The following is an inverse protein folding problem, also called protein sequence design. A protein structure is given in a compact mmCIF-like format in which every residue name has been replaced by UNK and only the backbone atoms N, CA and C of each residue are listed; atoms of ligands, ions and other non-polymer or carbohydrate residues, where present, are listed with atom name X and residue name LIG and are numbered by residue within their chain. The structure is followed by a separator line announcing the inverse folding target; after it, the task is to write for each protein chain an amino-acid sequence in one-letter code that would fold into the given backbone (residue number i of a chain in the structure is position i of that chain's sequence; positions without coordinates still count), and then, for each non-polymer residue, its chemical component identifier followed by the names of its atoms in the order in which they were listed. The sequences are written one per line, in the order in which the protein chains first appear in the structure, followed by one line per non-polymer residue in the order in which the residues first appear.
data_IF_214915126310
#
_entry.id   IF_214915126310
#
_cell.length_a   1.000
_cell.length_b   1.000
_cell.length_c   1.000
_cell.angle_alpha   90.00
_cell.angle_beta   90.00
_cell.angle_gamma   90.00
#
_symmetry.space_group_name_H-M   'P 1'
#
loop_
_entity.id
_entity.type
_entity.pdbx_description
1 polymer ?
#
# COMPACT_ATOMS: atom_id res chain seq x y z
N UNK A 1 15.73 21.78 -15.52
CA UNK A 1 15.75 21.05 -14.14
C UNK A 1 14.85 21.68 -13.33
N UNK A 2 13.27 20.91 -13.06
CA UNK A 2 12.45 22.17 -12.35
C UNK A 2 12.97 21.76 -11.41
N UNK A 3 13.10 22.69 -10.14
CA UNK A 3 13.33 22.38 -8.85
C UNK A 3 11.97 21.86 -7.79
N UNK A 4 12.55 20.38 -7.92
CA UNK A 4 11.39 19.74 -6.83
C UNK A 4 10.59 20.63 -5.89
N UNK A 5 9.41 20.75 -5.86
CA UNK A 5 8.89 21.76 -4.61
C UNK A 5 9.40 20.78 -3.53
N UNK A 6 10.15 21.19 -2.28
CA UNK A 6 10.68 20.71 -1.44
C UNK A 6 9.36 21.35 -0.25
N UNK A 7 8.93 19.74 0.73
CA UNK A 7 7.59 20.26 1.57
C UNK A 7 8.51 20.46 2.76
N UNK A 8 8.85 21.76 3.25
CA UNK A 8 9.22 21.68 4.80
C UNK A 8 8.00 21.65 6.09
N UNK A 9 8.50 21.61 7.14
CA UNK A 9 7.71 20.99 8.46
C UNK A 9 6.14 22.33 8.40
N UNK A 10 6.68 23.60 8.03
CA UNK A 10 5.90 24.64 7.66
C UNK A 10 4.55 24.60 7.15
N UNK A 11 5.00 23.92 5.68
CA UNK A 11 4.49 23.85 4.50
C UNK A 11 3.43 22.68 4.73
N UNK A 12 3.72 21.14 5.24
CA UNK A 12 3.37 20.34 5.90
C UNK A 12 2.39 20.80 6.99
N UNK A 13 2.59 21.57 7.91
CA UNK A 13 1.83 21.90 9.03
C UNK A 13 0.41 22.38 8.18
N UNK A 14 0.65 23.51 7.74
CA UNK A 14 -0.35 23.82 6.33
C UNK A 14 -1.49 23.61 5.65
N UNK A 15 -1.07 22.31 4.94
CA UNK A 15 -1.25 21.25 4.59
C UNK A 15 -2.13 20.35 5.46
N UNK A 16 -1.85 19.71 6.33
CA UNK A 16 -2.53 19.14 7.58
C UNK A 16 -3.42 20.27 8.36
N UNK A 17 -3.83 21.28 8.11
CA UNK A 17 -4.27 22.28 9.27
C UNK A 17 -5.47 22.38 7.65
N UNK A 18 -5.49 22.65 6.61
CA UNK A 18 -6.16 22.78 5.74
C UNK A 18 -7.09 21.76 5.31
N UNK A 19 -6.26 20.78 5.60
CA UNK A 19 -7.27 19.39 5.19
C UNK A 19 -7.95 18.94 6.42
N UNK A 20 -7.62 18.93 7.46
CA UNK A 20 -8.38 18.94 8.87
C UNK A 20 -9.80 19.97 8.91
N UNK A 21 -9.92 20.91 7.98
CA UNK A 21 -10.53 22.01 7.84
C UNK A 21 -12.00 21.57 6.99
N UNK A 22 -11.22 20.87 5.70
CA UNK A 22 -11.63 20.16 4.49
C UNK A 22 -12.58 18.79 5.26
N UNK A 23 -11.69 18.03 6.00
CA UNK A 23 -12.49 16.98 6.55
C UNK A 23 -13.43 17.30 7.60
N UNK A 24 -13.49 18.61 8.28
CA UNK A 24 -14.84 18.82 9.41
C UNK A 24 -15.79 19.19 8.30
N UNK A 25 -15.64 19.81 7.39
CA UNK A 25 -16.88 20.46 6.43
C UNK A 25 -17.34 19.33 5.85
N UNK A 26 -17.00 17.87 5.52
CA UNK A 26 -17.82 16.58 4.91
C UNK A 26 -18.74 15.97 5.81
N UNK A 27 -19.78 15.87 5.01
CA UNK A 27 -20.81 14.85 5.53
C UNK A 27 -20.37 13.72 5.78
N UNK A 28 -20.35 13.42 7.37
CA UNK A 28 -20.21 12.35 8.11
C UNK A 28 -20.93 10.82 7.21
N UNK A 29 -21.68 10.90 6.21
CA UNK A 29 -22.69 10.00 5.45
C UNK A 29 -21.46 9.78 4.66
N UNK A 30 -20.71 8.34 4.76
CA UNK A 30 -20.10 7.90 3.73
C UNK A 30 -18.41 7.85 4.03
N UNK A 31 -18.33 7.99 5.35
CA UNK A 31 -16.89 8.20 6.29
C UNK A 31 -17.17 6.67 7.49
N UNK A 32 -15.83 6.25 7.20
CA UNK A 32 -16.14 5.10 8.10
C UNK A 32 -14.71 5.35 8.87
N UNK A 33 -14.40 5.01 10.28
CA UNK A 33 -13.09 4.84 10.91
C UNK A 33 -13.03 3.36 10.97
N UNK A 34 -11.71 2.85 10.84
CA UNK A 34 -11.05 1.41 10.77
C UNK A 34 -11.27 1.06 12.38
N UNK A 35 -12.32 0.08 12.80
CA UNK A 35 -12.37 -0.43 14.23
C UNK A 35 -11.69 -1.39 14.07
N UNK A 36 -10.43 -1.86 14.85
CA UNK A 36 -9.83 -2.49 14.95
C UNK A 36 -8.48 -2.28 15.21
N UNK A 37 -7.30 -3.47 15.71
CA UNK A 37 -6.24 -3.44 16.50
C UNK A 37 -5.44 -2.89 14.90
N UNK A 38 -4.16 -2.09 14.80
CA UNK A 38 -3.24 -1.98 13.98
C UNK A 38 -3.78 -0.93 12.70
N UNK A 39 -5.01 0.23 12.90
CA UNK A 39 -5.36 1.40 12.33
C UNK A 39 -4.23 2.23 13.05
N UNK A 40 -4.26 3.32 12.29
CA UNK A 40 -4.34 4.55 12.73
C UNK A 40 -4.97 5.57 13.42
N UNK A 41 -4.55 6.36 14.72
CA UNK A 41 -5.67 6.83 15.85
C UNK A 41 -5.27 8.28 15.23
N UNK A 42 -4.60 8.97 14.95
CA UNK A 42 -4.12 10.22 14.86
C UNK A 42 -3.80 10.68 12.86
N UNK A 43 -3.51 12.07 12.86
CA UNK A 43 -3.04 12.39 11.78
C UNK A 43 -1.55 12.99 11.72
N UNK A 44 -0.95 12.10 10.38
CA UNK A 44 -0.13 13.02 10.18
C UNK A 44 0.46 13.06 9.00
N UNK A 45 1.63 14.09 8.27
CA UNK A 45 1.90 13.85 6.87
C UNK A 45 4.05 13.78 7.26
N UNK A 46 4.39 13.25 6.55
CA UNK A 46 5.61 13.06 6.35
C UNK A 46 6.33 13.32 4.60
N UNK A 47 7.10 13.90 4.12
CA UNK A 47 7.59 14.31 3.13
C UNK A 47 9.46 13.52 3.08
N UNK A 48 9.89 12.91 1.89
CA UNK A 48 11.16 12.50 2.10
C UNK A 48 11.23 12.42 0.75
N UNK A 49 12.34 13.08 0.22
CA UNK A 49 13.76 13.86 -0.75
C UNK A 49 15.00 13.08 -0.32
N UNK A 50 15.30 13.41 -1.64
CA UNK A 50 17.58 12.71 -1.04
C UNK A 50 17.76 13.42 0.18
N UNK A 51 18.15 14.82 0.25
CA UNK A 51 18.25 15.13 1.16
C UNK A 51 18.06 16.02 2.74
N UNK A 52 16.14 15.18 2.69
CA UNK A 52 16.01 16.23 3.72
C UNK A 52 14.49 15.14 4.16
N UNK A 53 14.09 14.93 5.58
CA UNK A 53 12.80 14.35 6.31
C UNK A 53 11.93 15.29 6.55
N UNK A 54 10.72 15.75 6.08
CA UNK A 54 9.58 16.65 6.83
C UNK A 54 8.35 15.88 7.27
N UNK A 55 8.11 16.17 8.76
CA UNK A 55 7.15 15.48 9.37
C UNK A 55 6.01 16.31 9.84
N UNK A 56 5.18 16.19 10.29
CA UNK A 56 4.24 16.43 10.93
C UNK A 56 2.91 16.25 11.61
N UNK A 57 2.50 16.36 12.30
CA UNK A 57 1.02 15.81 13.40
C UNK A 57 1.80 14.57 14.09
N UNK A 58 0.99 13.38 14.25
CA UNK A 58 1.14 12.67 15.06
C UNK A 58 2.08 11.33 14.38
N UNK A 59 3.37 12.02 14.23
CA UNK A 59 4.31 10.99 12.75
C UNK A 59 5.04 9.68 13.55
N UNK A 60 4.85 9.86 15.21
CA UNK A 60 5.87 8.99 16.00
C UNK A 60 4.41 7.38 16.27
N UNK A 61 3.36 7.57 15.54
CA UNK A 61 2.26 6.83 15.83
C UNK A 61 2.67 5.26 15.35
N UNK A 62 2.56 4.22 15.60
CA UNK A 62 2.71 2.91 14.70
C UNK A 62 1.70 2.12 14.23
N UNK A 63 1.38 2.00 13.50
CA UNK A 63 0.06 1.34 12.68
C UNK A 63 0.88 0.13 11.96
N UNK A 64 -0.49 -1.03 11.32
CA UNK A 64 0.37 -1.71 10.56
C UNK A 64 -0.17 -1.65 8.91
N UNK A 65 1.31 -1.57 8.00
CA UNK A 65 0.79 -1.23 6.77
C UNK A 65 0.08 -1.63 6.05
N UNK A 66 -0.81 -2.83 6.20
CA UNK A 66 -2.08 -3.35 5.95
C UNK A 66 -1.33 -3.60 4.50
N UNK A 67 -2.32 -2.94 3.19
CA UNK A 67 -2.61 -2.70 2.19
C UNK A 67 -1.17 -2.24 1.58
N UNK A 68 -0.52 -1.14 2.29
CA UNK A 68 0.26 -0.27 1.53
C UNK A 68 1.77 -0.99 1.46
N UNK A 69 1.69 -2.37 2.40
CA UNK A 69 2.89 -3.36 1.77
C UNK A 69 2.96 -3.91 0.38
N UNK A 70 2.08 -3.47 -0.14
CA UNK A 70 1.57 -4.57 -1.91
C UNK A 70 2.28 -4.41 -2.78
N UNK A 71 2.89 -2.81 -3.03
CA UNK A 71 4.06 -2.24 -4.15
C UNK A 71 5.17 -2.77 -3.61
N UNK A 72 5.61 -3.08 -2.35
CA UNK A 72 7.03 -3.41 -2.16
C UNK A 72 6.98 -5.47 -2.57
N UNK A 73 5.94 -5.61 -1.79
CA UNK A 73 5.99 -7.38 -2.23
C UNK A 73 6.02 -7.05 -3.69
N UNK A 74 4.93 -6.55 -4.16
CA UNK A 74 5.30 -7.42 -5.86
C UNK A 74 6.13 -6.75 -6.42
N UNK A 75 7.76 -5.24 -5.57
CA UNK A 75 8.72 -5.51 -6.32
C UNK A 75 10.09 -6.92 -6.14
N UNK A 76 9.57 -7.06 -4.49
CA UNK A 76 10.48 -8.40 -3.98
C UNK A 76 10.26 -9.80 -4.77
N UNK A 77 8.97 -9.91 -5.18
CA UNK A 77 8.57 -10.77 -6.20
C UNK A 77 9.17 -11.39 -7.63
N UNK A 78 8.78 -9.72 -8.15
CA UNK A 78 10.14 -9.05 -9.83
C UNK A 78 11.22 -9.36 -9.67
N UNK A 79 11.68 -9.05 -8.36
CA UNK A 79 13.01 -9.02 -8.37
C UNK A 79 13.62 -10.84 -8.20
N UNK A 80 12.91 -11.51 -7.50
CA UNK A 80 13.03 -12.50 -7.64
C UNK A 80 12.93 -13.52 -8.45
N UNK A 81 11.90 -13.61 -9.12
CA UNK A 81 11.32 -14.56 -10.39
C UNK A 81 11.56 -14.20 -11.79
N UNK A 82 11.85 -12.70 -11.79
CA UNK A 82 11.38 -11.72 -12.80
C UNK A 82 10.03 -11.90 -13.50
N UNK A 83 9.90 -10.37 -14.36
CA UNK A 83 8.72 -10.33 -14.71
C UNK A 83 8.02 -11.26 -15.58
N UNK A 84 8.64 -12.13 -16.39
CA UNK A 84 7.88 -12.90 -17.22
C UNK A 84 7.15 -13.84 -16.34
N UNK A 85 7.78 -14.52 -15.19
CA UNK A 85 7.22 -15.12 -14.50
C UNK A 85 5.80 -14.74 -13.81
N UNK A 86 6.17 -13.58 -12.96
CA UNK A 86 4.86 -12.48 -12.60
C UNK A 86 3.91 -12.41 -12.88
N UNK A 87 4.15 -12.48 -14.79
CA UNK A 87 2.98 -11.93 -15.55
C UNK A 87 2.25 -13.34 -15.70
N UNK A 88 2.68 -14.59 -15.34
CA UNK A 88 1.73 -15.85 -15.75
C UNK A 88 0.90 -15.99 -13.90
N UNK A 89 1.22 -15.07 -13.34
CA UNK A 89 0.32 -15.35 -11.84
C UNK A 89 -0.36 -13.77 -11.68
N UNK A 90 -0.49 -12.87 -12.18
CA UNK A 90 -0.78 -11.52 -11.75
C UNK A 90 -0.95 -10.61 -13.36
N UNK A 91 -1.81 -10.36 -13.43
CA UNK A 91 -1.67 -9.53 -14.45
C UNK A 91 -1.91 -7.46 -13.94
N UNK A 92 -1.71 -7.15 -14.80
CA UNK A 92 -1.91 -5.03 -14.29
C UNK A 92 -3.22 -4.60 -14.67
N UNK A 93 -4.58 -5.14 -14.94
CA UNK A 93 -5.69 -4.82 -15.32
C UNK A 93 -6.17 -4.13 -13.77
N UNK A 94 -6.75 -2.99 -13.87
CA UNK A 94 -7.89 -2.65 -12.89
C UNK A 94 -8.91 -3.55 -12.36
N UNK A 95 -9.19 -3.72 -11.31
CA UNK A 95 -10.31 -4.51 -10.95
C UNK A 95 -11.95 -3.93 -11.02
N UNK A 96 -12.75 -4.24 -11.21
CA UNK A 96 -13.76 -3.63 -11.95
C UNK A 96 -14.73 -3.41 -10.82
N UNK A 97 -14.47 -4.39 -9.29
CA UNK A 97 -15.32 -4.65 -8.29
C UNK A 97 -13.93 -4.82 -7.33
N UNK A 98 -15.08 -4.95 -5.94
CA UNK A 98 -14.02 -4.36 -4.88
C UNK A 98 -13.17 -5.25 -4.65
N UNK A 99 -11.79 -4.62 -4.42
CA UNK A 99 -10.50 -5.32 -3.82
C UNK A 99 -10.21 -6.83 -3.51
N UNK A 100 -11.98 -7.22 -3.06
CA UNK A 100 -12.01 -8.83 -1.79
C UNK A 100 -12.58 -9.48 -2.71
N UNK A 101 -13.25 -9.40 -3.49
CA UNK A 101 -14.41 -10.05 -4.79
C UNK A 101 -13.94 -11.41 -5.31
N UNK A 102 -14.60 -12.10 -4.26
CA UNK A 102 -14.60 -13.43 -5.01
C UNK A 102 -14.78 -13.96 -6.23
N UNK A 103 -16.28 -13.19 -6.67
CA UNK A 103 -17.30 -13.01 -8.48
C UNK A 103 -15.84 -12.61 -8.99
N UNK A 104 -15.36 -11.63 -8.71
CA UNK A 104 -14.23 -11.37 -10.02
C UNK A 104 -13.04 -12.44 -10.44
N UNK A 105 -12.69 -13.24 -9.19
CA UNK A 105 -11.69 -13.96 -9.20
C UNK A 105 -12.09 -15.39 -10.00
N UNK A 106 -13.29 -15.72 -9.87
CA UNK A 106 -13.77 -16.82 -10.49
C UNK A 106 -14.29 -16.10 -12.07
N UNK A 107 -14.72 -15.04 -12.03
CA UNK A 107 -15.01 -14.62 -13.48
C UNK A 107 -14.25 -14.82 -14.33
N UNK A 108 -12.62 -14.36 -13.87
CA UNK A 108 -11.29 -14.37 -14.24
C UNK A 108 -10.35 -15.53 -14.54
N UNK A 109 -11.26 -16.84 -14.26
CA UNK A 109 -11.03 -18.21 -14.13
C UNK A 109 -9.79 -18.17 -13.08
N UNK A 110 -9.40 -18.03 -11.97
CA UNK A 110 -8.46 -17.78 -10.74
C UNK A 110 -7.73 -17.35 -11.05
N UNK A 111 -7.40 -16.62 -12.15
CA UNK A 111 -5.71 -15.67 -12.11
C UNK A 111 -6.39 -13.71 -11.34
N UNK A 112 -6.01 -13.37 -10.84
CA UNK A 112 -5.92 -12.19 -9.82
C UNK A 112 -5.43 -11.13 -11.02
N UNK A 113 -6.59 -9.80 -11.07
CA UNK A 113 -6.58 -9.02 -12.23
C UNK A 113 -4.95 -8.18 -11.97
N UNK A 114 -4.57 -8.08 -10.29
CA UNK A 114 -3.18 -7.38 -10.42
C UNK A 114 -2.93 -7.58 -8.66
N UNK A 115 -1.75 -7.42 -8.85
CA UNK A 115 -1.05 -7.25 -7.59
C UNK A 115 -1.68 -6.74 -5.98
N UNK A 116 -2.45 -5.44 -6.48
CA UNK A 116 -3.20 -4.55 -5.47
C UNK A 116 -4.17 -4.89 -4.65
N UNK A 117 -5.13 -6.06 -5.35
CA UNK A 117 -6.32 -6.59 -5.03
C UNK A 117 -5.62 -7.68 -4.09
N UNK A 118 -7.01 -8.16 -2.90
CA UNK A 118 -6.31 -9.29 -2.02
C UNK A 118 -5.77 -10.49 -3.11
N UNK A 119 -6.88 -10.75 -3.83
CA UNK A 119 -6.17 -12.40 -4.32
C UNK A 119 -5.26 -12.35 -4.77
N UNK A 120 -4.31 -11.05 -5.30
CA UNK A 120 -2.98 -11.01 -6.29
C UNK A 120 -1.78 -10.96 -5.33
N UNK A 121 -2.48 -10.13 -3.70
CA UNK A 121 -1.12 -10.01 -2.83
C UNK A 121 -0.94 -11.22 -2.35
N UNK A 122 -2.28 -11.85 -2.00
CA UNK A 122 -2.20 -13.62 -1.44
C UNK A 122 -1.20 -14.46 -2.15
N UNK A 123 -1.95 -14.51 -3.14
CA UNK A 123 -0.79 -15.07 -4.51
C UNK A 123 0.46 -15.05 -4.85
N UNK A 124 0.57 -14.22 -4.56
CA UNK A 124 2.39 -12.97 -4.72
C UNK A 124 3.04 -13.33 -3.27
N UNK A 125 2.33 -13.29 -2.12
CA UNK A 125 2.61 -13.85 -0.60
C UNK A 125 3.24 -15.14 -0.78
N UNK A 126 2.45 -16.01 -1.62
CA UNK A 126 2.97 -17.65 -1.32
C UNK A 126 4.50 -17.58 -2.36
N UNK A 127 4.29 -16.55 -3.22
CA UNK A 127 5.69 -17.08 -4.37
C UNK A 127 7.25 -16.44 -3.47
N UNK A 128 6.73 -15.55 -1.99
CA UNK A 128 8.27 -15.29 -1.16
C UNK A 128 9.25 -16.21 -1.41
N UNK A 129 10.74 -16.13 -1.35
CA UNK A 129 11.47 -17.29 -0.50
C UNK A 129 11.18 -17.50 0.95
N UNK A 130 10.92 -18.77 0.74
CA UNK A 130 11.46 -19.38 2.42
C UNK A 130 10.33 -20.84 2.19
N UNK A 131 10.63 -21.50 3.44
CA UNK A 131 9.76 -22.76 3.91
C UNK A 131 9.04 -22.21 4.67
N UNK A 132 7.36 -21.40 3.81
CA UNK A 132 6.22 -21.75 4.77
C UNK A 132 5.88 -19.65 5.21
N UNK A 133 4.89 -19.69 5.89
CA UNK A 133 4.61 -17.97 6.04
C UNK A 133 5.64 -17.78 7.23
N UNK A 134 6.14 -17.88 8.35
CA UNK A 134 6.96 -17.46 9.05
C UNK A 134 8.49 -17.18 8.41
N UNK A 135 8.95 -17.92 7.73
CA UNK A 135 10.17 -17.38 7.36
C UNK A 135 9.61 -16.85 5.98
N UNK A 136 8.89 -16.84 5.23
CA UNK A 136 9.01 -15.71 3.95
C UNK A 136 8.57 -14.34 4.55
N UNK A 137 7.75 -14.36 5.81
CA UNK A 137 7.67 -13.22 6.46
C UNK A 137 8.89 -12.31 7.01
N UNK A 138 9.88 -13.49 7.82
CA UNK A 138 11.06 -13.03 8.02
C UNK A 138 12.17 -12.35 6.94
N UNK A 139 12.13 -13.25 5.89
CA UNK A 139 13.05 -13.07 5.03
C UNK A 139 12.70 -11.46 4.08
N UNK A 140 11.13 -11.64 3.88
CA UNK A 140 10.80 -10.06 3.22
C UNK A 140 10.74 -8.63 4.57
N UNK A 141 10.80 -9.43 5.46
CA UNK A 141 10.99 -8.19 6.47
C UNK A 141 12.63 -7.68 6.56
N UNK A 142 13.41 -8.92 6.78
CA UNK A 142 14.90 -8.49 6.59
C UNK A 142 15.01 -7.81 5.11
N UNK A 143 14.51 -8.07 3.89
CA UNK A 143 14.77 -7.23 2.77
C UNK A 143 13.88 -6.28 2.32
N UNK A 144 12.93 -5.86 3.34
CA UNK A 144 12.57 -4.40 3.60
C UNK A 144 13.48 -3.69 4.33
N UNK A 145 14.54 -4.05 5.82
CA UNK A 145 15.20 -3.25 5.92
C UNK A 145 16.76 -2.97 5.28
N UNK A 146 16.86 -3.54 4.67
CA UNK A 146 18.04 -3.20 3.31
C UNK A 146 17.68 -2.65 2.39
N UNK A 147 16.04 -2.63 2.07
CA UNK A 147 15.42 -1.66 1.09
C UNK A 147 15.65 -0.74 1.27
N UNK A 148 15.29 -0.03 2.29
CA UNK A 148 15.16 1.45 3.31
C UNK A 148 15.85 1.16 4.83
N UNK A 149 17.04 0.85 4.79
CA UNK A 149 17.80 1.11 6.20
C UNK A 149 17.52 1.88 7.46
N UNK A 150 16.79 3.00 6.81
CA UNK A 150 16.25 4.09 7.67
C UNK A 150 14.81 3.66 8.48
N UNK A 151 13.76 2.97 7.51
CA UNK A 151 12.50 2.48 8.16
C UNK A 151 12.94 1.38 9.25
N UNK A 152 12.36 1.79 10.22
CA UNK A 152 12.38 1.00 11.37
C UNK A 152 10.57 0.20 11.77
N UNK A 153 10.91 -1.08 11.22
CA UNK A 153 9.65 -2.08 10.78
C UNK A 153 9.29 -3.07 11.92
N UNK A 154 8.67 -3.55 12.16
CA UNK A 154 8.57 -4.76 13.09
C UNK A 154 6.91 -5.30 12.95
N UNK A 155 6.95 -6.05 13.74
CA UNK A 155 5.59 -7.03 13.34
C UNK A 155 4.87 -6.71 14.70
N UNK A 156 3.35 -6.60 14.25
CA UNK A 156 2.36 -6.40 15.27
C UNK A 156 1.74 -7.35 15.46
N UNK A 157 2.09 -8.04 16.97
CA UNK A 157 2.05 -9.82 16.66
C UNK A 157 0.65 -9.87 17.29
N UNK A 158 -0.23 -8.57 17.87
CA UNK A 158 -1.50 -8.70 18.52
C UNK A 158 -2.41 -8.71 17.31
N UNK A 159 -2.10 -7.53 16.33
CA UNK A 159 -2.85 -7.48 14.96
C UNK A 159 -3.09 -8.51 14.14
N UNK A 160 -1.69 -9.66 13.93
CA UNK A 160 -1.75 -10.86 13.25
C UNK A 160 -2.61 -11.80 14.23
N UNK A 161 -2.74 -12.22 14.86
CA UNK A 161 -3.46 -13.24 16.17
C UNK A 161 -4.59 -12.66 16.02
N UNK A 162 -5.58 -11.65 15.82
CA UNK A 162 -6.61 -10.60 15.75
C UNK A 162 -7.18 -11.21 14.34
N UNK A 163 -6.40 -10.73 13.35
CA UNK A 163 -6.69 -10.98 12.01
C UNK A 163 -7.01 -12.34 11.67
N UNK A 164 -5.67 -13.59 12.14
CA UNK A 164 -6.44 -14.87 11.86
C UNK A 164 -7.26 -15.04 12.76
N UNK A 165 -7.96 -14.91 13.62
CA UNK A 165 -8.69 -15.97 14.06
C UNK A 165 -10.21 -14.69 13.89
N UNK A 166 -10.19 -13.26 13.51
CA UNK A 166 -11.63 -13.34 12.79
C UNK A 166 -11.71 -13.69 11.82
N UNK A 167 -11.19 -13.84 10.52
CA UNK A 167 -11.46 -13.67 9.30
C UNK A 167 -11.52 -14.88 8.82
N UNK A 168 -11.34 -15.86 9.62
CA UNK A 168 -11.62 -17.77 9.76
C UNK A 168 -12.55 -18.39 8.44
N UNK A 169 -13.69 -17.24 8.63
CA UNK A 169 -15.16 -17.77 7.47
C UNK A 169 -15.52 -16.25 6.57
N UNK A 170 -14.30 -15.61 6.34
CA UNK A 170 -14.57 -14.55 5.82
C UNK A 170 -14.18 -14.85 4.75
N UNK A 171 -14.19 -13.82 3.35
CA UNK A 171 -13.63 -13.50 2.16
C UNK A 171 -12.37 -13.55 1.67
N UNK A 172 -11.86 -13.32 2.77
CA UNK A 172 -10.17 -13.58 2.38
C UNK A 172 -9.83 -15.22 2.30
N UNK A 173 -10.36 -16.03 3.17
CA UNK A 173 -9.90 -17.59 3.46
C UNK A 173 -10.98 -17.97 1.90
N UNK A 174 -11.81 -18.10 1.44
CA UNK A 174 -12.56 -18.16 0.45
C UNK A 174 -11.82 -17.83 -0.79
N UNK A 175 -11.03 -16.52 -1.07
CA UNK A 175 -10.10 -16.26 -2.03
C UNK A 175 -8.82 -16.95 -2.14
N UNK A 176 -8.46 -17.37 -1.05
CA UNK A 176 -7.43 -18.42 -0.90
C UNK A 176 -7.83 -19.84 -1.23
N UNK A 177 -9.17 -20.35 -0.89
CA UNK A 177 -9.52 -21.55 -1.46
C UNK A 177 -9.67 -21.74 -2.94
N UNK A 178 -10.58 -20.49 -3.53
CA UNK A 178 -10.13 -20.37 -4.64
C UNK A 178 -9.79 -20.29 -5.69
N UNK A 179 -7.73 -19.90 -4.87
CA UNK A 179 -6.48 -19.78 -5.75
C UNK A 179 -6.11 -21.45 -5.55
N UNK A 180 -6.39 -21.99 -4.61
CA UNK A 180 -5.82 -23.42 -4.47
C UNK A 180 -6.73 -24.61 -5.60
N UNK A 181 -7.78 -23.80 -5.50
CA UNK A 181 -8.72 -24.73 -6.49
C UNK A 181 -8.02 -24.31 -7.56
N UNK A 182 -7.72 -23.44 -8.32
CA UNK A 182 -7.43 -22.95 -9.55
C UNK A 182 -5.74 -23.75 -10.07
N UNK A 183 -4.84 -24.36 -8.99
CA UNK A 183 -3.93 -24.20 -8.74
C UNK A 183 -2.79 -23.79 -8.78
N UNK A 184 -3.24 -22.29 -8.27
CA UNK A 184 -2.24 -21.03 -8.28
C UNK A 184 -1.59 -20.76 -7.25
N UNK A 185 -1.93 -21.51 -6.18
CA UNK A 185 -0.86 -21.81 -4.27
C UNK A 185 -1.46 -23.54 -4.36
N UNK A 186 -0.22 -23.21 -3.42
CA UNK A 186 -0.31 -24.92 -3.00
C UNK A 186 -1.03 -25.13 -1.42
N UNK A 187 -1.41 -24.42 -0.89
CA UNK A 187 -2.24 -24.07 0.13
C UNK A 187 -2.37 -22.91 0.29
N UNK A 188 -3.99 -23.05 0.51
CA UNK A 188 -5.26 -21.86 1.17
C UNK A 188 -4.63 -21.31 2.42
N UNK A 189 -4.60 -22.48 3.36
CA UNK A 189 -4.41 -21.87 4.57
C UNK A 189 -2.96 -21.40 4.73
N UNK A 190 -1.71 -21.42 4.16
CA UNK A 190 -0.29 -21.07 4.25
C UNK A 190 -0.55 -19.26 3.57
N UNK A 191 -1.04 -19.74 2.26
CA UNK A 191 -1.71 -18.06 1.81
C UNK A 191 -2.16 -17.32 2.00
N UNK A 192 -2.54 -17.39 2.80
CA UNK A 192 -4.11 -16.89 4.08
C UNK A 192 -3.06 -16.20 5.16
N UNK A 193 -2.48 -17.20 5.76
CA UNK A 193 -1.39 -16.60 6.68
C UNK A 193 -0.67 -15.56 6.39
N UNK A 194 0.18 -16.30 5.23
CA UNK A 194 1.62 -15.76 4.92
C UNK A 194 0.81 -14.18 4.46
N UNK A 195 0.18 -13.74 3.98
CA UNK A 195 -0.42 -12.47 3.53
C UNK A 195 -1.03 -11.93 4.40
N UNK A 196 -1.66 -12.22 5.71
CA UNK A 196 -1.70 -11.55 6.97
C UNK A 196 -0.61 -11.18 7.46
N UNK A 197 0.39 -12.04 7.66
CA UNK A 197 1.56 -11.66 8.39
C UNK A 197 2.45 -10.95 7.83
N UNK A 198 2.23 -10.53 6.00
CA UNK A 198 2.73 -9.06 5.26
C UNK A 198 2.01 -7.78 5.75
N UNK A 199 0.60 -8.01 6.08
CA UNK A 199 -0.54 -6.66 6.47
C UNK A 199 0.16 -6.43 7.82
N UNK A 200 0.32 -7.18 8.43
CA UNK A 200 0.54 -6.97 10.40
C UNK A 200 2.15 -6.17 10.25
N UNK A 201 3.12 -6.21 9.03
CA UNK A 201 3.70 -5.46 9.18
C UNK A 201 3.50 -3.87 9.82
N UNK A 202 4.44 -3.14 10.50
CA UNK A 202 3.70 -1.96 11.35
C UNK A 202 5.26 -1.20 11.22
N UNK A 203 4.74 -0.22 10.98
CA UNK A 203 5.72 1.17 11.19
C UNK A 203 5.12 2.07 11.45
N UNK A 204 5.41 3.76 11.40
CA UNK A 204 5.07 5.24 11.39
C UNK A 204 5.04 5.48 10.08
N UNK A 205 4.88 6.86 10.10
CA UNK A 205 4.27 7.59 8.56
C UNK A 205 5.92 7.78 8.39
N UNK A 206 6.96 8.50 8.99
CA UNK A 206 7.93 8.16 8.67
C UNK A 206 8.54 7.04 7.91
N UNK A 207 8.65 5.81 8.23
CA UNK A 207 8.46 4.31 7.67
C UNK A 207 8.07 4.05 6.50
N UNK A 208 7.06 4.54 6.47
CA UNK A 208 6.22 4.10 4.97
C UNK A 208 6.83 5.44 4.29
N UNK A 209 7.35 6.45 4.22
CA UNK A 209 7.85 7.48 3.70
C UNK A 209 8.85 7.21 3.18
N UNK A 210 9.64 6.88 3.70
CA UNK A 210 10.93 5.94 3.62
C UNK A 210 11.08 4.90 3.01
N UNK A 211 10.13 4.22 2.91
CA UNK A 211 10.00 2.82 1.72
C UNK A 211 9.59 3.48 0.80
N UNK A 212 8.43 4.54 0.87
CA UNK A 212 8.24 5.19 -0.70
C UNK A 212 9.61 5.63 -1.82
N UNK A 213 9.92 6.60 -0.69
CA UNK A 213 11.26 7.28 -1.24
C UNK A 213 12.40 5.95 -1.71
N UNK A 214 12.68 4.91 -0.88
CA UNK A 214 13.43 3.88 -1.62
C UNK A 214 12.43 3.16 -2.77
N UNK A 215 11.29 3.35 -2.87
CA UNK A 215 10.66 2.70 -4.04
C UNK A 215 10.88 3.58 -5.42
N UNK A 216 10.58 4.89 -4.80
CA UNK A 216 10.81 6.29 -5.61
C UNK A 216 11.88 6.18 -6.62
N UNK A 217 13.07 6.30 -5.81
CA UNK A 217 14.46 5.68 -6.07
C UNK A 217 15.19 4.19 -6.68
N UNK A 218 14.46 3.21 -6.30
CA UNK A 218 14.75 2.20 -6.45
C UNK A 218 15.81 1.77 -7.72
N UNK A 219 16.84 1.00 -8.32
CA UNK A 219 17.73 0.98 -8.90
C UNK A 219 17.14 -0.39 -9.95
N UNK A 220 16.30 -1.27 -9.27
CA UNK A 220 15.76 -1.93 -10.13
C UNK A 220 14.76 -2.24 -11.69
N UNK A 221 15.35 -2.51 -12.14
CA UNK A 221 14.63 -2.79 -13.11
C UNK A 221 13.02 -2.95 -13.34
N UNK A 222 12.47 -3.66 -12.26
CA UNK A 222 11.12 -3.76 -12.11
C UNK A 222 10.01 -2.51 -11.36
N UNK A 223 11.01 -1.26 -11.03
CA UNK A 223 10.62 -0.45 -10.51
C UNK A 223 8.93 0.49 -11.12
N UNK A 224 9.43 0.67 -12.73
CA UNK A 224 8.53 0.74 -13.41
C UNK A 224 7.14 0.85 -13.39
N UNK A 225 7.66 -0.90 -13.86
CA UNK A 225 6.48 -1.69 -13.61
C UNK A 225 5.35 -1.67 -12.57
N UNK A 226 6.16 -1.44 -11.20
CA UNK A 226 5.21 -1.43 -9.97
C UNK A 226 5.14 0.09 -9.74
N UNK A 227 5.32 0.68 -10.30
CA UNK A 227 4.85 2.30 -10.15
C UNK A 227 3.24 2.32 -10.89
N UNK A 228 3.45 2.09 -12.55
CA UNK A 228 2.86 1.75 -12.96
C UNK A 228 1.53 0.68 -12.62
N UNK A 229 1.74 -0.23 -12.27
CA UNK A 229 0.22 -1.16 -10.94
C UNK A 229 0.17 0.02 -10.27
N UNK A 230 0.84 0.55 -9.75
CA UNK A 230 0.21 1.73 -8.29
C UNK A 230 -0.62 2.83 -8.93
N UNK A 231 -0.30 3.44 -10.24
CA UNK A 231 -1.24 4.43 -10.55
C UNK A 231 -2.39 3.80 -11.53
N UNK A 232 -2.67 2.58 -11.84
CA UNK A 232 -3.41 1.83 -12.34
C UNK A 232 -4.44 1.44 -11.34
N UNK A 233 -4.40 0.69 -10.48
CA UNK A 233 -4.54 -0.10 -9.21
C UNK A 233 -4.34 0.03 -7.90
N UNK A 234 -3.96 1.15 -7.69
CA UNK A 234 -3.19 1.18 -5.86
C UNK A 234 -4.07 1.64 -5.10
N UNK A 235 -4.63 2.86 -5.50
CA UNK A 235 -6.51 3.02 -4.63
C UNK A 235 -7.69 2.46 -5.43
N UNK A 236 -7.66 1.30 -5.62
CA UNK A 236 -8.45 0.18 -6.27
C UNK A 236 -9.47 1.00 -7.02
N UNK A 237 -10.72 1.35 -6.90
CA UNK A 237 -11.68 1.64 -8.27
C UNK A 237 -11.22 3.10 -7.80
N UNK A 238 -11.33 3.63 -7.47
CA UNK A 238 -10.52 5.43 -7.28
C UNK A 238 -9.49 5.51 -8.40
N UNK A 239 -8.37 4.35 -8.81
CA UNK A 239 -7.40 4.86 -9.09
C UNK A 239 -6.97 5.61 -10.02
N UNK A 240 -8.07 4.78 -11.14
CA UNK A 240 -8.54 5.99 -12.65
C UNK A 240 -8.63 7.48 -12.75
N UNK A 241 -9.65 7.63 -11.92
CA UNK A 241 -9.72 9.29 -11.43
C UNK A 241 -8.53 9.78 -10.76
N UNK A 242 -8.37 9.48 -9.52
CA UNK A 242 -6.91 9.75 -9.00
C UNK A 242 -5.87 10.07 -10.28
N UNK A 243 -4.82 9.15 -10.24
CA UNK A 243 -4.20 9.19 -11.17
C UNK A 243 -4.55 10.40 -12.98
N UNK A 244 -5.68 10.74 -13.06
CA UNK A 244 -6.10 11.00 -13.91
C UNK A 244 -5.93 13.00 -13.51
N UNK A 245 -6.31 12.89 -12.33
CA UNK A 245 -6.61 14.03 -11.52
C UNK A 245 -4.94 14.89 -11.15
N UNK A 246 -4.07 13.19 -10.51
CA UNK A 246 -2.40 14.00 -9.79
C UNK A 246 -1.47 13.45 -10.38
N UNK A 247 -1.26 12.45 -11.61
CA UNK A 247 -0.34 12.10 -12.20
C UNK A 247 0.55 11.18 -11.27
N UNK A 248 -0.13 10.90 -10.09
CA UNK A 248 0.95 10.57 -8.74
C UNK A 248 0.42 9.16 -8.93
N UNK A 249 1.37 8.07 -8.81
CA UNK A 249 0.95 6.57 -8.65
C UNK A 249 1.29 6.32 -6.87
N UNK A 250 0.42 5.91 -6.71
CA UNK A 250 0.27 5.84 -5.09
C UNK A 250 -0.42 4.62 -4.58
N UNK A 251 -0.06 4.37 -2.88
CA UNK A 251 -1.60 3.24 -2.33
C UNK A 251 -1.67 3.19 -1.04
N UNK A 252 -2.97 3.28 -1.11
CA UNK A 252 -4.02 3.06 0.06
C UNK A 252 -3.41 2.15 1.14
N UNK A 253 -3.93 2.04 2.18
CA UNK A 253 -4.17 0.99 3.33
C UNK A 253 -5.22 0.79 4.36
N UNK A 254 -6.15 0.27 4.26
CA UNK A 254 -7.10 0.59 5.33
C UNK A 254 -6.59 1.24 6.85
N UNK A 255 -5.72 0.41 7.57
CA UNK A 255 -5.24 1.59 8.71
C UNK A 255 -4.89 2.38 8.53
N UNK A 256 -5.33 3.30 7.23
CA UNK A 256 -5.35 5.09 7.83
C UNK A 256 -4.09 5.71 6.80
N UNK A 257 -3.78 4.54 6.13
CA UNK A 257 -2.29 5.17 5.28
C UNK A 257 -2.48 5.57 3.63
N UNK A 258 -2.33 6.31 2.98
CA UNK A 258 -1.96 6.81 1.85
C UNK A 258 -0.54 7.28 1.41
N UNK A 259 0.33 6.95 0.99
CA UNK A 259 1.52 7.27 -0.11
C UNK A 259 1.45 7.66 -1.18
N UNK A 260 2.24 8.76 -1.80
CA UNK A 260 2.28 8.63 -3.06
C UNK A 260 4.00 8.63 -3.62
N UNK A 261 4.01 8.64 -4.99
CA UNK A 261 5.54 8.42 -5.25
C UNK A 261 5.55 9.97 -6.31
N UNK A 262 7.03 10.85 -6.17
CA UNK A 262 7.17 11.22 -7.27
C UNK A 262 8.25 10.56 -7.75
N UNK A 263 8.30 10.08 -8.69
CA UNK A 263 9.46 9.03 -9.57
C UNK A 263 10.77 9.62 -9.90
N UNK A 264 12.07 8.56 -8.68
CA UNK A 264 12.90 9.70 -9.40
C UNK A 264 13.57 10.98 -8.29
N UNK A 265 12.62 11.02 -7.40
CA UNK A 265 12.49 12.09 -6.82
C UNK A 265 12.03 12.02 -5.49
N UNK A 266 11.27 11.85 -4.86
CA UNK A 266 10.26 11.78 -3.60
C UNK A 266 9.18 10.79 -3.50
N UNK A 267 8.98 10.77 -2.13
CA UNK A 267 7.67 10.05 -1.43
C UNK A 267 7.23 10.77 -0.23
N UNK A 268 5.70 11.39 -0.77
CA UNK A 268 5.12 11.68 0.08
C UNK A 268 4.04 10.39 1.26
N UNK A 269 3.71 10.19 2.49
CA UNK A 269 3.01 9.57 2.95
C UNK A 269 2.18 10.15 3.89
N UNK A 270 1.13 10.06 4.28
CA UNK A 270 -0.46 10.84 4.90
C UNK A 270 -0.88 9.52 5.75
N UNK A 271 -1.33 9.78 7.12
CA UNK A 271 -2.62 8.97 7.64
C UNK A 271 -3.75 9.88 8.01
N UNK A 272 -4.50 8.85 8.52
CA UNK A 272 -5.89 9.55 8.78
C UNK A 272 -6.60 8.55 8.89
N UNK A 273 -7.55 8.35 10.51
CA UNK A 273 -8.30 7.01 10.80
C UNK A 273 -9.98 7.10 9.55
N UNK A 274 -9.97 7.83 9.04
CA UNK A 274 -11.26 8.23 8.48
C UNK A 274 -10.88 7.69 7.12
N UNK A 275 -12.16 6.78 6.56
CA UNK A 275 -11.58 6.13 5.05
C UNK A 275 -13.23 6.18 4.38
N UNK A 276 -13.37 5.96 3.14
CA UNK A 276 -14.31 6.26 2.12
C UNK A 276 -14.86 5.12 1.79
N UNK A 277 -15.69 4.89 1.28
CA UNK A 277 -16.47 3.35 0.81
C UNK A 277 -15.25 2.52 0.04
N UNK A 278 -14.45 3.08 -0.16
CA UNK A 278 -13.27 2.15 -1.25
C UNK A 278 -12.67 1.59 -0.32
N UNK A 279 -12.28 1.57 0.98
CA UNK A 279 -11.43 1.82 2.28
C UNK A 279 -10.29 2.73 1.84
N UNK A 280 -9.85 3.74 1.47
CA UNK A 280 -9.12 4.61 0.98
C UNK A 280 -9.26 5.86 2.25
N UNK A 281 -7.76 6.34 2.86
CA UNK A 281 -8.14 7.47 3.47
C UNK A 281 -8.53 8.90 3.39
N UNK A 282 -9.18 9.94 3.42
CA UNK A 282 -9.85 10.72 2.78
C UNK A 282 -9.22 11.93 2.67
N UNK A 283 -8.23 12.24 4.38
CA UNK A 283 -7.40 13.31 4.35
C UNK A 283 -6.17 13.14 3.79
N UNK A 284 -5.84 12.11 4.37
CA UNK A 284 -4.54 11.70 3.17
C UNK A 284 -4.61 12.27 1.75
N UNK A 285 -6.09 11.29 0.91
CA UNK A 285 -5.61 11.76 -0.91
C UNK A 285 -6.05 12.56 -0.61
N UNK A 286 -6.82 13.87 0.01
CA UNK A 286 -7.04 15.33 -0.28
C UNK A 286 -5.55 15.89 -0.13
N UNK A 287 -4.70 16.07 0.68
CA UNK A 287 -2.58 15.94 1.01
C UNK A 287 -2.24 15.76 -0.35
N UNK A 288 -2.21 14.99 -0.38
CA UNK A 288 -1.14 14.16 -1.32
C UNK A 288 -2.06 14.90 -3.02
N UNK A 289 -3.20 15.31 -3.39
CA UNK A 289 -3.77 15.88 -4.24
C UNK A 289 -3.33 17.23 -4.25
N UNK A 290 -3.15 18.03 -3.13
CA UNK A 290 -2.97 19.20 -2.91
C UNK A 290 -1.59 19.55 -3.38
N UNK A 291 -0.64 18.37 -2.79
CA UNK A 291 1.00 18.21 -3.20
C UNK A 291 1.16 18.18 -4.05
N UNK A 292 0.51 17.33 -5.12
CA UNK A 292 0.52 16.78 -6.38
C UNK A 292 0.32 18.31 -7.75
N UNK A 293 -0.90 18.93 -7.05
CA UNK A 293 -1.16 20.02 -7.84
C UNK A 293 0.03 21.00 -7.67
N UNK A 294 0.66 21.05 -6.27
CA UNK A 294 2.03 22.35 -6.17
C UNK A 294 3.23 22.13 -6.83
N UNK A 295 3.37 20.76 -7.21
CA UNK A 295 4.82 20.04 -7.56
C UNK A 295 4.19 18.93 -8.43
N UNK A 296 3.71 18.98 -9.58
CA UNK A 296 3.35 17.63 -10.77
C UNK A 296 4.71 17.02 -10.85
N UNK A 297 4.02 15.72 -10.81
CA UNK A 297 5.07 14.46 -11.04
C UNK A 297 5.57 14.50 -12.34
N UNK A 298 7.10 14.42 -12.27
CA UNK A 298 7.33 14.81 -13.92
C UNK A 298 7.21 14.18 -14.77
N UNK A 299 5.83 14.31 -16.62
CA UNK A 299 5.65 13.64 -17.16
C UNK A 299 6.92 12.30 -17.75
N UNK A 300 6.33 11.06 -17.10
CA UNK A 300 7.82 10.38 -17.46
C UNK A 300 7.62 8.82 -16.83
N UNK A 301 6.50 8.58 -17.26
CA UNK A 301 6.03 7.08 -17.03
C UNK A 301 5.57 6.44 -18.33
#
# INVERSE_FOLDING_TARGET
MSKSAFYNDQQLAELLWQGRRKLSAMNPAGVFRMNGPGGCQGEAICHVSKDQISRVGNSKERFTLMSAVKPFLLLRVLDFHGAGEVARWVDEEPSGMPYYSLKQLREDGGKPRNAMINSGAMLLASKLPGNGPVEQQHLFLDWLRDFSPIANLSVDADCLANLLEQDKDATNMALAEELERGGWIGSAAAAYEGYFRLCCLEGSIPDVACLGYGLATAASSHRDQVLRTMARCGLYEASSDWYAATALPAKSGVSGVVFGIWPGNACMAASSPWLDHGGNPILPQWILAQAAAQDPPGKGM
#
